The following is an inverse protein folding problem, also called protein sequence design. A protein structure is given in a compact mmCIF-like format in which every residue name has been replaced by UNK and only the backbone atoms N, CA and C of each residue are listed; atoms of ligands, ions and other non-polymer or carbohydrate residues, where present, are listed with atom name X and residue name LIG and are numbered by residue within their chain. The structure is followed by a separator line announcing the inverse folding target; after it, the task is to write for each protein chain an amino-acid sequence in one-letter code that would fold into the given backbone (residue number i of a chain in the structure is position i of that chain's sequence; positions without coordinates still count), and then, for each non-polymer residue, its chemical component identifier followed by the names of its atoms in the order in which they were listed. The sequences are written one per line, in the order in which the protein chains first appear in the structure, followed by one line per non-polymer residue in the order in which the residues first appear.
data_IF_213085793588
#
_entry.id   IF_213085793588
#
_cell.length_a   1.000
_cell.length_b   1.000
_cell.length_c   1.000
_cell.angle_alpha   90.00
_cell.angle_beta   90.00
_cell.angle_gamma   90.00
#
_symmetry.space_group_name_H-M   'P 1'
#
loop_
_entity.id
_entity.type
_entity.pdbx_description
1 polymer ?
#
# COMPACT_ATOMS: atom_id res chain seq x y z
N UNK A 1 28.57 -15.51 37.79
CA UNK A 1 27.83 -14.98 36.62
C UNK A 1 28.53 -14.31 35.63
N UNK A 2 28.85 -14.69 34.54
CA UNK A 2 29.65 -13.86 32.95
C UNK A 2 28.54 -12.55 32.80
N UNK A 3 28.80 -11.56 33.55
CA UNK A 3 27.98 -10.38 32.34
C UNK A 3 29.29 -9.80 31.32
N UNK A 4 28.43 -9.88 30.02
CA UNK A 4 29.14 -9.44 28.97
C UNK A 4 28.71 -8.13 28.60
N UNK A 5 30.25 -7.01 29.21
CA UNK A 5 29.64 -5.80 28.39
C UNK A 5 30.26 -5.86 27.45
N UNK A 6 30.00 -5.29 26.02
CA UNK A 6 30.41 -4.79 25.01
C UNK A 6 31.33 -3.66 25.38
N UNK A 7 32.40 -3.43 25.85
CA UNK A 7 33.12 -2.28 25.85
C UNK A 7 32.87 -1.58 24.16
N UNK A 8 33.16 0.19 24.63
CA UNK A 8 32.87 1.10 23.30
C UNK A 8 33.61 1.27 22.11
N UNK A 9 33.74 0.52 21.12
CA UNK A 9 34.38 1.31 20.15
C UNK A 9 34.39 2.50 19.83
N UNK A 10 35.04 3.59 20.38
CA UNK A 10 35.18 5.36 19.68
C UNK A 10 35.28 4.78 18.14
N UNK A 11 34.56 5.07 17.79
CA UNK A 11 34.90 5.19 15.82
C UNK A 11 35.00 6.65 15.79
N UNK A 12 35.70 7.14 15.09
CA UNK A 12 36.18 8.25 14.97
C UNK A 12 35.14 9.56 14.00
N UNK A 13 35.13 10.67 14.68
CA UNK A 13 34.55 11.57 13.82
C UNK A 13 34.94 12.40 12.51
N UNK A 14 35.11 11.32 11.81
CA UNK A 14 35.64 11.57 10.69
C UNK A 14 34.57 10.60 9.21
N UNK A 15 33.38 10.42 9.62
CA UNK A 15 32.27 9.67 9.11
C UNK A 15 30.53 10.15 8.56
N UNK A 16 30.80 11.71 9.30
CA UNK A 16 29.58 12.05 8.71
C UNK A 16 29.47 13.05 7.78
N UNK A 17 30.62 13.17 6.79
CA UNK A 17 30.19 13.99 5.57
C UNK A 17 30.02 13.10 4.23
N UNK A 18 30.38 11.69 4.33
CA UNK A 18 29.65 10.43 3.22
C UNK A 18 28.52 10.28 2.72
N UNK A 19 27.50 10.28 3.83
CA UNK A 19 26.31 9.85 3.64
C UNK A 19 25.05 10.88 3.13
N UNK A 20 25.30 11.91 2.89
CA UNK A 20 24.14 12.84 2.33
C UNK A 20 24.16 13.07 0.92
N UNK A 21 24.72 12.00 0.14
CA UNK A 21 25.44 12.63 -1.44
C UNK A 21 24.66 11.36 -2.57
N UNK A 22 24.52 10.53 -1.62
CA UNK A 22 23.78 9.22 -2.62
C UNK A 22 22.10 9.26 -2.66
N UNK A 23 21.75 9.75 -2.13
CA UNK A 23 19.99 9.86 -2.52
C UNK A 23 19.73 10.84 -3.95
N UNK A 24 20.72 11.60 -4.40
CA UNK A 24 20.12 12.46 -5.28
C UNK A 24 20.51 11.84 -6.76
N UNK A 25 20.41 10.50 -7.06
CA UNK A 25 20.28 9.80 -8.03
C UNK A 25 19.57 8.98 -8.64
N UNK A 26 18.16 8.97 -7.72
CA UNK A 26 16.74 9.03 -8.10
C UNK A 26 15.97 9.65 -9.36
N UNK A 27 16.03 8.79 -10.30
CA UNK A 27 15.54 9.36 -11.58
C UNK A 27 15.85 9.33 -13.25
N UNK A 28 17.64 9.26 -13.37
CA UNK A 28 18.73 9.57 -14.46
C UNK A 28 18.85 8.66 -15.36
N UNK A 29 18.58 7.05 -14.69
CA UNK A 29 19.47 5.93 -15.47
C UNK A 29 18.32 5.32 -16.08
N UNK A 30 17.25 5.59 -15.99
CA UNK A 30 16.07 4.70 -17.11
C UNK A 30 16.02 5.22 -18.34
N UNK A 31 16.43 5.76 -18.69
CA UNK A 31 16.31 6.38 -19.62
C UNK A 31 17.08 5.86 -21.29
N UNK A 32 18.08 5.16 -21.23
CA UNK A 32 19.22 5.11 -22.21
C UNK A 32 19.08 3.12 -22.23
N UNK A 33 18.95 2.38 -21.84
CA UNK A 33 18.94 1.11 -22.23
C UNK A 33 18.00 -0.07 -23.61
N UNK A 34 17.07 1.10 -23.58
CA UNK A 34 15.81 1.07 -24.82
C UNK A 34 16.71 1.59 -25.81
N UNK A 35 17.48 1.26 -26.63
CA UNK A 35 18.08 1.85 -27.66
C UNK A 35 18.85 0.81 -28.71
N UNK A 36 17.98 -0.43 -29.24
CA UNK A 36 18.52 -1.59 -30.28
C UNK A 36 17.55 -2.02 -29.86
N UNK A 37 16.51 -2.03 -30.57
CA UNK A 37 15.41 -3.65 -31.43
C UNK A 37 14.67 -2.80 -32.68
N UNK A 38 14.97 -3.67 -33.48
CA UNK A 38 13.84 -3.25 -35.05
C UNK A 38 12.64 -3.39 -34.93
N UNK A 39 11.83 -2.34 -35.60
CA UNK A 39 10.59 -2.55 -35.88
C UNK A 39 9.91 -3.67 -35.95
N UNK A 40 9.38 -4.37 -34.79
CA UNK A 40 8.52 -5.48 -34.53
C UNK A 40 7.40 -4.51 -34.47
N UNK A 41 6.01 -4.43 -34.81
CA UNK A 41 4.96 -3.89 -34.79
C UNK A 41 4.52 -3.65 -33.51
N UNK A 42 3.74 -2.40 -33.11
CA UNK A 42 3.71 -2.02 -31.77
C UNK A 42 2.54 -3.06 -31.05
N UNK A 43 3.26 -4.05 -30.32
CA UNK A 43 2.33 -4.46 -29.67
C UNK A 43 1.70 -4.53 -28.84
N UNK A 44 0.23 -4.93 -29.31
CA UNK A 44 -0.63 -3.89 -28.24
C UNK A 44 -0.57 -4.25 -27.41
N UNK A 45 -0.46 -2.92 -26.46
CA UNK A 45 -0.91 -2.77 -25.02
C UNK A 45 -1.53 -3.18 -24.11
N UNK A 46 -1.09 -3.93 -23.03
CA UNK A 46 -2.29 -4.63 -22.25
C UNK A 46 -3.31 -3.15 -21.70
N UNK A 47 -4.87 -3.04 -21.99
CA UNK A 47 -5.55 -2.26 -21.27
C UNK A 47 -5.53 -2.80 -19.93
N UNK A 48 -4.78 -2.26 -19.02
CA UNK A 48 -5.04 -2.48 -17.43
C UNK A 48 -6.71 -1.61 -16.93
N UNK A 49 -7.59 -2.63 -17.01
CA UNK A 49 -8.53 -2.23 -15.91
C UNK A 49 -8.45 -2.60 -14.39
N UNK A 50 -8.57 -0.94 -13.81
CA UNK A 50 -8.57 -0.90 -12.42
C UNK A 50 -10.37 -1.09 -11.83
N UNK A 51 -10.24 -1.65 -10.98
CA UNK A 51 -11.94 -1.11 -10.44
C UNK A 51 -11.73 -0.84 -8.49
N UNK A 52 -12.35 0.31 -8.22
CA UNK A 52 -12.19 0.46 -6.74
C UNK A 52 -13.90 0.54 -6.11
N UNK A 53 -14.24 0.83 -5.13
CA UNK A 53 -14.84 0.49 -3.99
C UNK A 53 -16.74 1.19 -4.50
N UNK A 54 -16.18 2.68 -5.52
CA UNK A 54 -17.07 3.40 -5.86
C UNK A 54 -17.12 2.40 -7.85
N UNK A 55 -16.31 1.41 -8.44
CA UNK A 55 -16.66 0.93 -9.63
C UNK A 55 -17.27 -0.36 -9.61
N UNK A 56 -17.04 -0.78 -8.18
CA UNK A 56 -17.37 -2.32 -8.19
C UNK A 56 -18.40 -3.07 -8.56
N UNK A 57 -19.67 -1.90 -9.12
CA UNK A 57 -20.85 -2.34 -10.08
C UNK A 57 -20.33 -2.79 -11.23
N UNK A 58 -19.55 -2.14 -12.12
CA UNK A 58 -18.93 -2.08 -13.27
C UNK A 58 -17.95 -3.30 -13.66
N UNK A 59 -17.71 -3.88 -12.94
CA UNK A 59 -16.98 -5.16 -13.17
C UNK A 59 -17.83 -5.80 -13.52
N UNK A 60 -17.30 -6.28 -14.77
CA UNK A 60 -18.28 -7.26 -16.19
C UNK A 60 -18.53 -9.19 -15.18
N UNK A 61 -19.65 -9.49 -15.00
CA UNK A 61 -20.03 -10.66 -14.51
C UNK A 61 -19.74 -11.78 -14.32
N UNK A 62 -18.93 -11.94 -16.32
CA UNK A 62 -18.08 -12.79 -16.03
C UNK A 62 -16.68 -13.39 -15.73
N UNK A 63 -16.07 -11.85 -15.38
CA UNK A 63 -15.07 -12.39 -14.62
C UNK A 63 -15.04 -12.89 -12.48
N UNK A 64 -16.73 -12.58 -12.47
CA UNK A 64 -16.48 -13.12 -10.93
C UNK A 64 -16.50 -14.74 -11.29
N UNK A 65 -16.99 -15.36 -12.12
CA UNK A 65 -16.94 -16.62 -12.02
C UNK A 65 -15.35 -17.04 -12.84
N UNK A 66 -14.56 -16.52 -13.14
CA UNK A 66 -13.20 -16.47 -14.04
C UNK A 66 -12.15 -16.81 -12.75
N UNK A 67 -11.52 -17.70 -12.23
CA UNK A 67 -11.23 -18.54 -11.02
C UNK A 67 -9.78 -17.15 -11.09
N UNK A 68 -9.07 -16.79 -12.20
CA UNK A 68 -7.90 -15.55 -11.72
C UNK A 68 -8.66 -14.30 -11.42
N UNK A 69 -9.76 -14.31 -11.05
CA UNK A 69 -10.32 -12.87 -10.76
C UNK A 69 -11.49 -12.77 -10.03
N UNK A 70 -12.11 -13.85 -9.71
CA UNK A 70 -13.02 -14.22 -8.54
C UNK A 70 -12.76 -13.53 -6.61
N UNK A 71 -11.46 -14.80 -6.73
CA UNK A 71 -10.88 -13.80 -5.42
C UNK A 71 -10.56 -12.49 -5.03
N UNK A 72 -9.93 -12.17 -6.55
CA UNK A 72 -9.87 -10.37 -6.34
C UNK A 72 -10.87 -9.61 -6.02
N UNK A 73 -11.53 -10.25 -7.02
CA UNK A 73 -12.64 -8.85 -6.74
C UNK A 73 -13.85 -9.54 -5.51
N UNK A 74 -13.35 -10.76 -4.86
CA UNK A 74 -14.69 -10.73 -3.37
C UNK A 74 -13.55 -10.54 -2.65
N UNK A 75 -12.41 -10.16 -2.45
CA UNK A 75 -10.87 -9.16 -1.80
C UNK A 75 -12.06 -7.78 -1.99
N UNK A 76 -11.69 -6.93 -2.93
CA UNK A 76 -12.15 -5.99 -3.09
C UNK A 76 -13.47 -5.60 -2.46
N UNK A 77 -14.61 -6.48 -2.30
CA UNK A 77 -15.57 -6.15 -1.65
C UNK A 77 -15.69 -5.56 -0.50
N UNK A 78 -15.15 -7.15 -0.23
CA UNK A 78 -15.16 -6.87 1.92
C UNK A 78 -14.04 -6.18 1.82
N UNK A 79 -13.20 -5.14 1.81
CA UNK A 79 -12.13 -4.10 1.61
C UNK A 79 -13.59 -2.96 1.72
N UNK A 80 -13.99 -2.74 0.89
CA UNK A 80 -14.63 -1.42 0.53
C UNK A 80 -15.93 -1.83 1.71
N UNK A 81 -16.50 -3.06 2.10
CA UNK A 81 -17.33 -3.23 3.20
C UNK A 81 -16.83 -2.57 4.64
N UNK A 82 -15.34 -2.88 4.80
CA UNK A 82 -15.05 -1.90 5.91
C UNK A 82 -14.65 -0.96 5.61
N UNK A 83 -13.91 -0.47 4.81
CA UNK A 83 -14.50 1.15 4.47
C UNK A 83 -15.64 2.15 5.05
N UNK A 84 -16.85 1.04 4.34
CA UNK A 84 -17.84 1.79 4.38
C UNK A 84 -18.20 1.90 6.38
N UNK A 85 -18.13 0.59 6.49
CA UNK A 85 -18.04 0.54 8.19
C UNK A 85 -17.64 1.45 9.06
N UNK A 86 -16.45 1.84 8.74
CA UNK A 86 -15.26 2.43 9.42
C UNK A 86 -16.16 3.87 9.31
N UNK A 87 -16.58 4.24 8.31
CA UNK A 87 -17.05 5.84 7.49
C UNK A 87 -18.47 5.70 8.71
N UNK A 88 -19.06 4.73 8.37
CA UNK A 88 -20.50 4.83 9.04
C UNK A 88 -19.86 5.18 10.30
N UNK A 89 -18.97 4.15 11.21
CA UNK A 89 -18.82 4.52 12.77
C UNK A 89 -18.21 5.93 13.01
N UNK A 90 -17.44 6.59 11.96
CA UNK A 90 -17.04 7.89 12.24
C UNK A 90 -17.97 8.77 11.90
N UNK A 91 -18.82 8.62 11.18
CA UNK A 91 -19.97 9.64 11.20
C UNK A 91 -20.91 9.55 12.86
N UNK A 92 -21.23 8.33 12.76
CA UNK A 92 -21.43 7.74 14.37
C UNK A 92 -21.12 8.54 15.56
N UNK A 93 -19.48 8.80 15.86
CA UNK A 93 -19.01 9.42 16.49
C UNK A 93 -18.97 10.83 16.70
N UNK A 94 -18.46 11.59 15.34
CA UNK A 94 -19.34 12.96 15.06
C UNK A 94 -20.36 13.51 15.64
N UNK A 95 -21.35 12.18 15.48
CA UNK A 95 -22.67 13.07 16.12
C UNK A 95 -22.57 12.86 17.43
N UNK A 96 -22.55 11.40 18.07
CA UNK A 96 -22.50 11.01 19.23
C UNK A 96 -21.22 10.76 19.99
N UNK A 97 -19.71 11.41 20.45
CA UNK A 97 -18.44 10.94 20.58
C UNK A 97 -18.92 10.28 21.68
N UNK A 98 -19.96 9.77 22.45
CA UNK A 98 -20.42 8.67 23.55
C UNK A 98 -20.66 7.21 23.08
N UNK A 99 -20.78 7.49 21.77
CA UNK A 99 -21.10 6.02 20.97
C UNK A 99 -20.60 4.82 21.07
N UNK A 100 -20.55 4.21 21.94
CA UNK A 100 -19.28 3.12 22.00
C UNK A 100 -18.68 2.94 23.35
N UNK A 101 -19.07 3.81 24.27
CA UNK A 101 -18.77 3.83 25.68
C UNK A 101 -19.79 2.80 26.23
N UNK A 102 -18.89 1.80 26.87
CA UNK A 102 -19.89 0.96 27.66
C UNK A 102 -19.53 1.75 28.73
N UNK A 103 -20.48 2.49 29.69
CA UNK A 103 -19.91 2.71 31.17
C UNK A 103 -20.63 1.54 32.04
N UNK A 104 -19.07 1.13 32.52
CA UNK A 104 -19.42 -0.22 33.57
C UNK A 104 -20.22 0.42 34.66
N UNK A 105 -21.12 -0.39 35.15
CA UNK A 105 -21.85 0.10 36.60
C UNK A 105 -21.11 -0.30 37.91
N UNK A 106 -20.39 0.80 37.93
CA UNK A 106 -20.08 0.60 39.55
C UNK A 106 -21.01 0.80 40.17
N UNK A 107 -21.16 -0.30 40.70
CA UNK A 107 -22.55 -1.10 42.66
C UNK A 107 -21.57 0.09 43.92
#
# INVERSE_FOLDING_TARGET
MKYFYPQQETTPMKTRITAALIFGFVLGAFSAAQATKPETQPKPQPVIKTYDCDTLGDIPSDLYFEPSAAHPIQRLRDQCEQQRNALMLQKTWDKDPTAGVVLEETE
#
